data_IF_332105322686
#
_entry.id   IF_332105322686
#
_cell.length_a   1.000
_cell.length_b   1.000
_cell.length_c   1.000
_cell.angle_alpha   90.00
_cell.angle_beta   90.00
_cell.angle_gamma   90.00
#
_symmetry.space_group_name_H-M   'P 1'
#
loop_
_entity.id
_entity.type
_entity.pdbx_description
1 polymer ?
#
# COMPACT_ATOMS: atom_id res chain seq x y z
N UNK A 1 12.32 23.03 -29.42
CA UNK A 1 10.83 21.54 -29.44
C UNK A 1 11.17 20.62 -28.41
N UNK A 2 10.04 21.07 -27.68
CA UNK A 2 10.26 19.66 -26.53
C UNK A 2 9.91 18.17 -26.81
N UNK A 3 11.11 17.55 -26.64
CA UNK A 3 11.25 16.13 -27.54
C UNK A 3 10.68 15.54 -26.20
N UNK A 4 10.53 16.13 -24.96
CA UNK A 4 9.72 15.03 -23.91
C UNK A 4 8.04 14.40 -23.90
N UNK A 5 7.99 13.05 -23.53
CA UNK A 5 6.78 12.42 -24.02
C UNK A 5 5.56 13.25 -22.96
N UNK A 6 4.51 14.17 -23.62
CA UNK A 6 3.70 14.58 -22.45
C UNK A 6 2.90 13.97 -22.21
N UNK A 7 2.99 14.16 -20.78
CA UNK A 7 1.94 13.19 -19.67
C UNK A 7 0.68 12.45 -20.30
N UNK A 8 0.52 11.12 -19.99
CA UNK A 8 -0.93 10.93 -20.55
C UNK A 8 -0.74 10.42 -22.10
N UNK A 9 0.50 10.41 -22.59
CA UNK A 9 0.47 9.65 -23.98
C UNK A 9 0.27 8.10 -23.99
N UNK A 10 0.92 7.28 -22.65
CA UNK A 10 0.94 5.74 -22.79
C UNK A 10 -0.55 5.70 -22.04
N UNK A 11 -1.23 6.49 -21.41
CA UNK A 11 -2.76 6.22 -20.94
C UNK A 11 -3.77 5.57 -22.06
N UNK A 12 -3.52 6.29 -22.88
CA UNK A 12 -4.52 4.94 -24.18
C UNK A 12 -3.82 3.85 -24.20
N UNK A 13 -3.17 3.16 -23.97
CA UNK A 13 -2.70 2.12 -23.98
C UNK A 13 -3.46 1.17 -22.81
N UNK A 14 -3.81 1.66 -21.51
CA UNK A 14 -4.44 1.32 -20.51
C UNK A 14 -5.98 0.63 -21.00
N UNK A 15 -6.54 -0.32 -20.50
CA UNK A 15 -7.93 -0.41 -20.94
C UNK A 15 -8.73 -0.09 -20.30
N UNK A 16 -10.00 0.41 -20.99
CA UNK A 16 -11.05 1.08 -19.97
C UNK A 16 -11.25 0.59 -19.08
N UNK A 17 -11.75 -0.78 -18.62
CA UNK A 17 -12.07 -1.54 -17.87
C UNK A 17 -10.47 -0.99 -16.88
N UNK A 18 -9.73 -0.85 -16.34
CA UNK A 18 -8.53 -1.25 -15.82
C UNK A 18 -8.52 0.71 -15.44
N UNK A 19 -8.82 1.88 -16.55
CA UNK A 19 -9.32 2.78 -15.85
C UNK A 19 -10.39 3.32 -14.91
N UNK A 20 -11.58 2.70 -14.89
CA UNK A 20 -13.05 2.85 -14.38
C UNK A 20 -12.66 2.25 -12.58
N UNK A 21 -12.12 1.32 -13.37
CA UNK A 21 -11.56 -0.19 -12.05
C UNK A 21 -10.48 1.32 -10.55
N UNK A 22 -9.31 1.78 -11.35
CA UNK A 22 -8.12 2.54 -10.67
C UNK A 22 -8.67 3.71 -11.29
N UNK A 23 -9.95 4.78 -10.95
CA UNK A 23 -10.29 5.54 -11.63
C UNK A 23 -10.03 7.25 -10.66
N UNK A 24 -10.25 6.88 -9.25
CA UNK A 24 -9.31 7.86 -8.68
C UNK A 24 -8.09 8.23 -9.09
N UNK A 25 -7.16 7.02 -9.29
CA UNK A 25 -5.61 7.23 -9.89
C UNK A 25 -5.26 8.09 -11.19
N UNK A 26 -6.43 7.64 -12.08
CA UNK A 26 -6.62 8.25 -13.63
C UNK A 26 -7.07 9.77 -13.31
N UNK A 27 -7.78 9.90 -12.56
CA UNK A 27 -7.89 11.66 -12.28
C UNK A 27 -6.92 12.62 -12.24
N UNK A 28 -6.22 11.80 -11.73
CA UNK A 28 -4.88 13.33 -11.57
C UNK A 28 -4.81 13.67 -12.82
N UNK A 29 -4.52 14.99 -13.11
CA UNK A 29 -4.58 16.02 -14.18
C UNK A 29 -3.34 16.72 -14.04
N UNK A 30 -2.23 16.04 -13.01
CA UNK A 30 -1.07 16.84 -12.76
C UNK A 30 -1.07 18.09 -12.44
N UNK A 31 -1.95 19.00 -11.86
CA UNK A 31 -1.86 20.17 -11.43
C UNK A 31 -0.89 20.66 -10.19
N UNK A 32 -0.09 19.70 -9.65
CA UNK A 32 0.93 19.66 -8.90
C UNK A 32 0.58 20.23 -7.29
N UNK A 33 -0.91 21.05 -6.75
CA UNK A 33 -1.51 21.05 -5.24
C UNK A 33 -0.56 19.65 -4.10
N UNK A 34 -0.60 18.82 -4.56
CA UNK A 34 -0.45 17.99 -3.92
C UNK A 34 1.82 17.94 -3.70
N UNK A 35 1.96 18.37 -4.08
CA UNK A 35 3.49 18.94 -4.63
C UNK A 35 3.78 19.94 -3.65
N UNK A 36 3.16 20.47 -2.34
CA UNK A 36 3.09 21.64 -1.94
C UNK A 36 4.03 20.97 0.24
N UNK A 37 5.07 21.99 -0.02
CA UNK A 37 5.85 21.57 1.45
C UNK A 37 5.45 22.47 2.44
N UNK A 38 4.80 23.72 2.04
CA UNK A 38 3.99 24.49 3.45
C UNK A 38 3.60 23.34 4.60
N UNK A 39 4.28 24.02 5.65
CA UNK A 39 3.88 23.19 6.83
C UNK A 39 2.15 23.42 7.50
N UNK A 40 1.74 23.92 7.02
CA UNK A 40 0.13 24.38 7.17
C UNK A 40 -0.69 23.95 6.70
N UNK A 41 -0.26 23.38 5.25
CA UNK A 41 -0.79 21.95 4.16
C UNK A 41 -1.11 20.99 4.86
N UNK A 42 -2.15 20.62 5.15
CA UNK A 42 -2.72 19.33 5.09
C UNK A 42 -2.16 17.82 4.34
N UNK A 43 -1.99 18.59 3.20
CA UNK A 43 -1.30 17.92 1.86
C UNK A 43 -0.44 17.09 2.57
N UNK A 44 -0.63 15.54 1.95
CA UNK A 44 0.39 14.46 2.14
C UNK A 44 1.52 14.34 2.90
N UNK A 45 1.66 13.97 4.10
CA UNK A 45 2.75 14.41 5.15
C UNK A 45 4.02 13.25 4.84
N UNK A 46 3.62 11.85 3.67
CA UNK A 46 4.33 11.39 3.87
C UNK A 46 5.71 11.69 2.50
N UNK A 47 4.89 12.42 2.05
CA UNK A 47 5.44 13.59 0.75
C UNK A 47 6.35 14.09 1.06
N UNK A 48 6.29 15.11 2.26
CA UNK A 48 7.01 16.23 3.05
C UNK A 48 7.77 15.52 3.47
N UNK A 49 7.67 14.67 4.64
CA UNK A 49 8.70 13.82 4.83
C UNK A 49 9.91 13.31 4.21
N UNK A 50 9.64 12.64 3.02
CA UNK A 50 10.43 11.88 2.31
C UNK A 50 11.66 13.24 1.13
N UNK A 51 10.29 13.75 1.02
CA UNK A 51 11.10 15.20 -0.40
C UNK A 51 10.78 14.20 -1.77
N UNK A 52 10.34 13.26 -1.65
CA UNK A 52 10.60 12.36 -2.82
C UNK A 52 9.25 12.15 -3.39
N UNK A 53 9.15 12.93 -4.82
CA UNK A 53 7.68 12.84 -5.82
C UNK A 53 7.01 11.84 -5.83
N UNK A 54 7.60 10.55 -6.08
CA UNK A 54 7.20 9.28 -6.14
C UNK A 54 6.16 9.18 -4.75
N UNK A 55 6.09 9.74 -3.77
CA UNK A 55 5.70 9.27 -2.10
C UNK A 55 4.33 10.65 -3.09
N UNK A 56 4.26 11.38 -3.29
CA UNK A 56 3.05 12.35 -3.66
C UNK A 56 1.94 11.87 -3.99
N UNK A 57 0.99 12.44 -3.85
CA UNK A 57 -0.48 11.47 -4.44
C UNK A 57 -0.50 11.84 -5.81
N UNK A 58 0.32 12.58 -6.84
CA UNK A 58 0.59 12.48 -8.37
C UNK A 58 1.36 11.29 -8.30
N UNK A 59 2.77 11.22 -7.87
CA UNK A 59 4.03 10.11 -8.00
C UNK A 59 3.09 8.98 -7.59
N UNK A 60 2.05 8.72 -6.70
CA UNK A 60 1.35 7.29 -6.62
C UNK A 60 0.51 7.31 -7.57
N UNK A 61 -0.31 8.26 -8.37
CA UNK A 61 -0.95 8.10 -9.31
C UNK A 61 0.00 7.25 -10.31
N UNK A 62 0.35 8.24 -10.59
CA UNK A 62 1.39 8.12 -11.67
C UNK A 62 1.86 6.08 -11.96
N UNK A 63 2.49 5.93 -10.72
CA UNK A 63 2.91 4.82 -9.96
C UNK A 63 1.74 3.73 -11.04
N UNK A 64 0.86 3.81 -10.30
CA UNK A 64 -0.60 3.08 -10.16
C UNK A 64 -0.52 2.79 -12.11
N UNK A 65 -0.74 3.74 -12.73
CA UNK A 65 -0.95 3.80 -14.46
C UNK A 65 -0.14 3.34 -14.90
N UNK A 66 1.46 3.50 -14.54
CA UNK A 66 2.65 2.38 -15.39
C UNK A 66 2.40 1.16 -14.90
N UNK A 67 2.18 0.97 -13.78
CA UNK A 67 1.87 -0.95 -13.20
C UNK A 67 0.56 -1.05 -13.98
N UNK A 68 -0.63 -0.37 -14.20
CA UNK A 68 -1.79 -0.86 -15.59
C UNK A 68 -1.33 -0.67 -17.20
N UNK A 69 -0.62 0.07 -17.39
CA UNK A 69 0.01 -0.22 -18.27
C UNK A 69 1.05 -1.10 -19.03
N UNK A 70 1.90 -1.82 -18.03
CA UNK A 70 2.35 -2.88 -18.01
C UNK A 70 2.05 -3.82 -18.09
N UNK A 71 1.04 -4.24 -16.61
CA UNK A 71 -0.12 -5.50 -16.54
C UNK A 71 -0.64 -5.89 -18.05
N UNK A 72 -1.39 -4.80 -18.89
CA UNK A 72 -1.96 -4.67 -19.92
C UNK A 72 -0.45 -5.06 -21.41
N UNK A 73 0.30 -4.76 -21.46
CA UNK A 73 1.54 -5.48 -21.80
C UNK A 73 1.25 -6.52 -21.98
N UNK A 74 1.47 -7.36 -20.70
CA UNK A 74 1.92 -8.64 -20.23
C UNK A 74 0.36 -9.15 -20.37
N UNK A 75 -0.47 -9.16 -21.22
CA UNK A 75 -1.75 -9.64 -21.61
C UNK A 75 -2.78 -10.08 -20.33
N UNK A 76 -2.80 -9.27 -18.85
CA UNK A 76 -2.84 -9.63 -18.18
C UNK A 76 -4.49 -9.07 -18.26
N UNK A 77 -6.01 -10.09 -17.95
CA UNK A 77 -6.99 -9.61 -17.99
C UNK A 77 -7.53 -9.15 -16.53
N UNK A 78 -8.46 -7.60 -16.93
CA UNK A 78 -9.10 -7.30 -15.44
C UNK A 78 -9.89 -8.44 -14.79
N UNK A 79 -10.48 -9.14 -15.75
CA UNK A 79 -11.38 -9.95 -15.18
C UNK A 79 -10.94 -10.64 -14.19
N UNK A 80 -9.54 -10.96 -14.74
CA UNK A 80 -8.59 -11.75 -13.80
C UNK A 80 -8.01 -11.26 -12.45
N UNK A 81 -7.96 -9.60 -12.48
CA UNK A 81 -7.30 -9.28 -11.15
C UNK A 81 -8.58 -8.88 -9.98
N UNK A 82 -9.65 -8.86 -10.41
CA UNK A 82 -11.10 -8.61 -9.60
C UNK A 82 -11.66 -9.75 -8.93
N UNK A 83 -11.74 -10.95 -10.14
CA UNK A 83 -12.22 -12.01 -10.17
C UNK A 83 -11.60 -13.14 -9.38
N UNK A 84 -10.77 -12.50 -8.14
CA UNK A 84 -9.88 -13.63 -7.12
C UNK A 84 -9.23 -14.54 -7.93
N UNK A 85 -9.02 -15.01 -9.38
CA UNK A 85 -8.47 -15.80 -9.95
C UNK A 85 -7.22 -16.10 -10.22
N UNK A 86 -6.61 -15.09 -9.35
CA UNK A 86 -4.94 -15.22 -8.80
C UNK A 86 -4.50 -15.73 -7.46
N UNK A 87 -5.56 -15.98 -6.73
CA UNK A 87 -5.26 -16.76 -5.36
C UNK A 87 -4.29 -18.30 -5.65
N UNK A 88 -3.08 -17.84 -5.75
CA UNK A 88 -2.09 -18.64 -5.68
C UNK A 88 -2.06 -18.95 -4.00
N UNK A 89 -1.62 -20.48 -4.41
CA UNK A 89 -1.51 -21.59 -3.07
C UNK A 89 -0.84 -20.51 -1.91
N UNK A 90 -0.98 -20.69 -0.61
CA UNK A 90 -0.04 -20.04 0.58
C UNK A 90 1.51 -20.22 0.41
N UNK A 91 1.71 -21.42 -0.25
CA UNK A 91 3.49 -21.94 -1.14
C UNK A 91 3.89 -21.35 -1.73
N UNK A 92 3.17 -21.03 -3.05
CA UNK A 92 3.34 -20.16 -3.99
C UNK A 92 3.32 -18.68 -3.61
N UNK A 93 2.48 -18.15 -2.70
CA UNK A 93 3.04 -16.82 -2.16
C UNK A 93 4.36 -16.93 -1.82
N UNK A 94 4.79 -17.84 -0.66
CA UNK A 94 6.02 -17.66 -0.15
C UNK A 94 6.74 -17.74 -0.89
N UNK A 95 6.84 -18.90 -1.83
CA UNK A 95 7.75 -18.71 -3.23
C UNK A 95 7.98 -17.44 -4.17
N UNK A 96 7.19 -17.06 -4.34
CA UNK A 96 7.18 -15.65 -4.82
C UNK A 96 7.40 -14.79 -4.21
N UNK A 97 7.23 -14.36 -2.62
CA UNK A 97 7.76 -13.67 -1.99
C UNK A 97 9.12 -13.56 -1.82
N UNK A 98 9.98 -14.70 -1.45
CA UNK A 98 11.19 -14.91 -1.42
C UNK A 98 12.37 -14.95 -2.98
N UNK A 99 11.23 -14.94 -3.92
CA UNK A 99 11.87 -14.46 -5.58
C UNK A 99 11.96 -13.27 -5.81
N UNK A 100 10.93 -12.52 -4.90
CA UNK A 100 10.90 -10.65 -5.73
C UNK A 100 11.90 -10.23 -5.62
N UNK A 101 13.11 -10.57 -4.98
CA UNK A 101 14.45 -9.85 -5.29
C UNK A 101 15.03 -10.21 -6.70
N UNK A 102 14.77 -11.39 -7.10
CA UNK A 102 15.55 -11.65 -8.70
C UNK A 102 14.28 -11.61 -9.80
N UNK A 103 13.31 -11.15 -9.29
CA UNK A 103 12.10 -11.20 -10.38
C UNK A 103 11.77 -9.33 -10.48
N UNK A 104 12.61 -8.82 -11.78
CA UNK A 104 11.94 -7.24 -12.20
C UNK A 104 10.33 -7.44 -12.00
N UNK A 105 9.54 -7.82 -11.35
CA UNK A 105 8.14 -7.29 -11.02
C UNK A 105 8.33 -5.70 -10.62
N UNK A 106 7.24 -4.92 -11.45
CA UNK A 106 7.47 -3.39 -11.54
C UNK A 106 6.28 -3.45 -9.98
N UNK A 107 5.83 -4.27 -9.94
CA UNK A 107 4.94 -4.19 -8.54
C UNK A 107 5.47 -3.70 -7.03
N UNK A 108 6.58 -3.82 -7.16
CA UNK A 108 7.75 -3.95 -6.32
C UNK A 108 7.90 -2.83 -5.36
N UNK A 109 7.97 -1.90 -6.78
CA UNK A 109 8.71 -0.54 -6.65
C UNK A 109 7.09 0.11 -5.93
N UNK A 110 5.95 -0.09 -6.56
CA UNK A 110 4.62 0.25 -6.45
C UNK A 110 4.12 -0.36 -5.10
N UNK A 111 4.52 -1.58 -4.51
CA UNK A 111 4.39 -1.73 -3.00
C UNK A 111 5.02 -0.38 -2.43
N UNK A 112 6.34 -0.38 -2.23
CA UNK A 112 6.78 0.52 -1.59
C UNK A 112 6.55 1.74 -1.05
N UNK A 113 6.11 2.54 -2.51
CA UNK A 113 5.75 3.67 -2.17
C UNK A 113 4.26 3.53 -1.88
N UNK A 114 3.57 2.86 -2.16
CA UNK A 114 1.96 2.14 -1.44
C UNK A 114 2.42 2.30 0.01
N UNK A 115 3.08 1.16 0.14
CA UNK A 115 3.17 1.07 1.92
C UNK A 115 3.19 1.94 2.94
N UNK A 116 4.54 3.27 2.48
CA UNK A 116 4.35 4.71 3.21
C UNK A 116 3.58 5.45 3.22
N UNK A 117 1.99 5.02 2.95
CA UNK A 117 0.98 5.72 2.64
C UNK A 117 0.03 6.03 3.88
N UNK A 118 0.04 6.94 4.72
CA UNK A 118 -0.67 7.09 5.90
C UNK A 118 -2.43 6.74 6.01
N UNK A 119 -2.97 6.34 4.42
CA UNK A 119 -4.14 6.71 4.36
C UNK A 119 -4.98 7.27 4.98
N UNK A 120 -4.51 8.67 5.16
CA UNK A 120 -4.75 9.81 6.01
C UNK A 120 -6.44 10.80 5.27
N UNK A 121 -6.48 10.27 3.56
CA UNK A 121 -7.60 10.86 2.86
C UNK A 121 -6.92 12.37 2.69
N UNK A 122 -6.21 12.83 3.30
CA UNK A 122 -5.69 14.85 3.43
C UNK A 122 -5.98 14.65 1.75
N UNK A 123 -5.23 13.75 1.20
CA UNK A 123 -4.94 13.91 -0.39
C UNK A 123 -6.31 13.98 -1.42
N UNK A 124 -7.51 13.54 -0.64
CA UNK A 124 -9.16 13.52 -1.80
C UNK A 124 -9.77 14.59 -0.79
N UNK A 125 -9.55 14.96 -0.07
CA UNK A 125 -10.25 16.34 0.39
C UNK A 125 -9.70 17.56 -0.51
N UNK A 126 -8.50 17.48 0.06
CA UNK A 126 -7.40 18.31 -0.88
C UNK A 126 -7.56 19.06 -2.50
N UNK A 127 -7.45 17.29 -3.15
CA UNK A 127 -7.66 17.45 -4.28
C UNK A 127 -8.64 18.08 -5.05
N UNK A 128 -8.67 18.82 -5.64
CA UNK A 128 -9.89 19.42 -6.68
C UNK A 128 -10.58 18.45 -7.89
N UNK A 129 -9.35 17.74 -8.44
CA UNK A 129 -9.90 16.50 -9.31
C UNK A 129 -10.01 15.02 -8.17
N UNK A 130 -10.44 15.08 -6.93
CA UNK A 130 -10.40 14.21 -6.31
C UNK A 130 -9.56 12.99 -6.54
N UNK A 131 -8.51 12.78 -6.30
CA UNK A 131 -7.41 11.85 -6.66
C UNK A 131 -7.90 11.28 -4.75
N UNK A 132 -8.09 10.04 -4.93
CA UNK A 132 -8.17 9.28 -3.43
C UNK A 132 -6.74 8.36 -3.49
N UNK A 133 -5.76 8.57 -3.09
CA UNK A 133 -4.97 7.79 -2.56
C UNK A 133 -5.15 6.03 -1.82
N UNK A 134 -5.47 6.45 -0.95
CA UNK A 134 -6.43 5.00 -0.08
C UNK A 134 -7.09 4.36 -0.66
N UNK A 135 -8.20 5.20 -1.46
CA UNK A 135 -8.94 4.00 -2.12
C UNK A 135 -8.08 2.94 -3.31
N UNK A 136 -6.92 3.84 -4.05
CA UNK A 136 -6.69 3.05 -5.19
C UNK A 136 -5.37 1.89 -4.37
N UNK A 137 -4.75 2.62 -3.34
CA UNK A 137 -4.01 1.58 -2.46
C UNK A 137 -4.81 0.43 -2.15
N UNK A 138 -5.76 0.72 -1.20
CA UNK A 138 -6.36 -0.83 -1.00
C UNK A 138 -6.85 -1.50 -1.94
N UNK A 139 -7.00 -0.99 -2.94
CA UNK A 139 -7.16 -1.74 -4.25
C UNK A 139 -6.21 -2.54 -5.11
N UNK A 140 -4.98 -2.23 -5.29
CA UNK A 140 -3.71 -2.50 -5.51
C UNK A 140 -2.98 -3.64 -4.22
N UNK A 141 -2.99 -3.21 -2.84
CA UNK A 141 -2.78 -3.99 -2.06
C UNK A 141 -3.46 -5.73 -1.74
N UNK A 142 -4.66 -5.29 -2.65
CA UNK A 142 -5.82 -6.59 -2.45
C UNK A 142 -4.91 -7.55 -3.74
N UNK A 143 -4.66 -6.76 -4.72
CA UNK A 143 -3.98 -7.64 -5.61
C UNK A 143 -2.89 -8.04 -5.41
N UNK A 144 -1.95 -7.28 -5.02
CA UNK A 144 -0.82 -7.85 -4.86
C UNK A 144 -1.00 -8.47 -4.03
N UNK A 145 -1.26 -8.85 -2.65
CA UNK A 145 -1.72 -10.00 -1.74
C UNK A 145 -2.23 -11.05 -2.16
N UNK A 146 -2.72 -11.40 -3.70
CA UNK A 146 -2.96 -12.50 -3.92
C UNK A 146 -1.61 -13.22 -4.87
N UNK A 147 -0.54 -12.57 -5.04
CA UNK A 147 0.36 -12.81 -5.21
C UNK A 147 1.32 -13.20 -4.58
N UNK A 148 1.95 -11.78 -3.47
CA UNK A 148 2.68 -12.59 -2.82
C UNK A 148 2.07 -12.53 -1.27
N UNK A 149 3.44 -12.84 -0.49
CA UNK A 149 2.22 -13.08 1.32
C UNK A 149 2.40 -11.42 2.24
N UNK A 150 1.14 -11.82 2.30
CA UNK A 150 1.26 -10.54 3.39
C UNK A 150 1.82 -10.66 5.04
N UNK A 151 2.52 -9.94 5.31
CA UNK A 151 3.10 -9.80 6.48
C UNK A 151 2.16 -10.17 7.84
N UNK A 152 3.20 -10.78 8.94
CA UNK A 152 2.40 -10.98 9.84
C UNK A 152 1.68 -10.25 10.84
N UNK A 153 2.49 -8.74 10.71
CA UNK A 153 1.87 -7.44 11.23
C UNK A 153 0.74 -7.21 10.83
N UNK A 154 0.31 -7.23 9.66
CA UNK A 154 -0.58 -6.83 9.10
C UNK A 154 -2.03 -7.88 9.58
N UNK A 155 -1.91 -9.17 9.67
CA UNK A 155 -3.00 -9.86 10.34
C UNK A 155 -3.19 -9.70 11.75
N UNK A 156 -1.89 -9.70 12.67
CA UNK A 156 -1.80 -9.27 14.17
C UNK A 156 -2.81 -7.91 13.84
N UNK A 157 -2.00 -6.94 13.42
CA UNK A 157 -3.50 -5.45 13.45
C UNK A 157 -4.91 -5.44 13.26
N UNK A 158 -5.27 -6.48 11.89
CA UNK A 158 -6.28 -6.85 11.04
C UNK A 158 -7.33 -7.44 12.09
N UNK A 159 -6.51 -8.42 13.29
CA UNK A 159 -7.32 -9.02 14.26
C UNK A 159 -7.31 -8.50 15.75
N UNK A 160 -6.56 -7.50 16.01
CA UNK A 160 -6.52 -6.89 17.04
C UNK A 160 -7.78 -6.57 17.61
N UNK A 161 -9.39 -6.15 16.95
CA UNK A 161 -10.38 -6.13 17.35
C UNK A 161 -11.03 -7.47 18.73
N UNK A 162 -10.96 -8.44 17.96
CA UNK A 162 -11.83 -9.62 18.12
C UNK A 162 -10.12 -10.47 19.27
N UNK A 163 -9.20 -9.93 18.97
CA UNK A 163 -7.83 -10.66 19.73
C UNK A 163 -7.69 -9.96 21.41
N UNK A 164 -8.19 -8.54 21.63
CA UNK A 164 -7.92 -7.61 22.44
C UNK A 164 -8.87 -8.03 23.55
N UNK A 165 -10.21 -8.51 23.13
CA UNK A 165 -10.80 -9.19 24.11
C UNK A 165 -10.80 -10.71 25.27
N UNK A 166 -10.06 -11.40 23.99
CA UNK A 166 -9.07 -12.66 24.50
C UNK A 166 -8.35 -12.40 25.47
N UNK A 167 -7.02 -11.62 25.09
CA UNK A 167 -6.01 -11.18 25.79
C UNK A 167 -6.31 -10.35 26.97
N UNK A 168 -7.28 -9.60 27.30
CA UNK A 168 -8.16 -8.58 28.23
C UNK A 168 -8.38 -9.84 29.47
N UNK A 169 -9.14 -11.14 29.08
CA UNK A 169 -9.40 -11.84 30.19
C UNK A 169 -8.26 -12.49 31.11
N UNK A 170 -6.68 -12.45 30.37
CA UNK A 170 -5.50 -13.08 31.46
C UNK A 170 -4.55 -12.02 31.22
N UNK A 171 -5.00 -10.95 31.67
CA UNK A 171 -3.86 -9.65 31.80
C UNK A 171 -2.19 -9.72 32.13
N UNK A 172 -2.59 -10.82 33.26
CA UNK A 172 -1.47 -11.17 33.75
C UNK A 172 -0.05 -11.76 33.08
N UNK A 173 -0.82 -12.82 32.77
CA UNK A 173 -0.09 -14.01 31.69
C UNK A 173 0.20 -13.35 30.53
N UNK A 174 -0.43 -12.31 30.00
CA UNK A 174 0.06 -11.68 28.33
C UNK A 174 1.39 -10.49 28.71
N UNK A 175 0.95 -9.66 29.92
CA UNK A 175 2.21 -8.81 29.56
C UNK A 175 2.96 -9.80 30.53
N UNK A 176 3.37 -10.71 31.21
CA UNK A 176 4.12 -12.05 31.48
C UNK A 176 5.13 -11.73 30.35
N UNK A 177 4.49 -12.85 29.50
CA UNK A 177 4.79 -13.20 27.97
C UNK A 177 5.27 -12.08 27.33
N UNK A 178 4.70 -10.66 27.21
CA UNK A 178 4.66 -9.47 26.30
C UNK A 178 6.30 -9.20 27.17
N UNK A 179 6.66 -8.88 28.31
CA UNK A 179 7.57 -8.20 28.74
C UNK A 179 8.91 -9.24 28.91
N UNK A 180 8.92 -10.68 28.69
CA UNK A 180 10.32 -11.34 28.41
C UNK A 180 10.57 -10.64 27.00
N UNK A 181 12.24 -10.46 27.78
CA UNK A 181 13.12 -9.94 26.38
C UNK A 181 13.49 -10.81 25.30
N UNK A 182 13.47 -11.69 25.12
CA UNK A 182 12.92 -12.52 24.19
C UNK A 182 11.73 -12.21 23.29
N UNK A 183 10.89 -12.16 23.67
CA UNK A 183 9.04 -11.54 23.15
C UNK A 183 9.56 -10.28 22.77
N UNK A 184 9.87 -9.49 23.16
CA UNK A 184 10.30 -7.85 22.84
C UNK A 184 10.87 -8.05 21.43
N UNK A 185 12.34 -8.97 21.30
CA UNK A 185 13.46 -9.18 20.11
C UNK A 185 12.63 -10.03 18.88
N UNK A 186 11.61 -10.72 19.61
CA UNK A 186 11.10 -11.31 18.35
C UNK A 186 9.98 -10.64 17.71
N UNK A 187 8.98 -10.05 18.81
CA UNK A 187 8.36 -8.65 18.35
C UNK A 187 8.70 -7.42 17.69
N UNK A 188 10.09 -6.73 18.29
CA UNK A 188 10.61 -6.33 17.26
C UNK A 188 11.27 -6.26 16.04
N UNK A 189 11.92 -7.57 15.57
CA UNK A 189 12.99 -7.96 14.59
C UNK A 189 11.67 -8.45 13.89
N UNK A 190 10.95 -9.39 14.21
CA UNK A 190 10.39 -9.92 13.26
C UNK A 190 8.45 -9.65 12.24
N UNK A 191 7.78 -8.79 13.63
CA UNK A 191 6.93 -8.37 13.29
C UNK A 191 6.92 -6.67 13.02
N UNK A 192 7.84 -6.21 13.62
CA UNK A 192 8.46 -4.57 13.54
C UNK A 192 7.42 -4.07 14.27
N UNK A 193 7.35 -4.71 15.47
CA UNK A 193 6.68 -3.34 16.75
C UNK A 193 7.61 -2.95 17.51
N UNK A 194 7.20 -1.43 17.34
CA UNK A 194 8.25 -0.65 18.26
C UNK A 194 8.34 -0.58 19.96
N UNK A 195 7.53 -1.06 19.96
CA UNK A 195 6.75 -1.20 21.92
C UNK A 195 5.12 -2.18 21.59
N UNK A 196 5.73 -2.53 22.79
CA UNK A 196 4.40 -3.91 23.07
C UNK A 196 3.84 -2.99 24.62
N UNK A 197 3.00 -2.36 24.34
CA UNK A 197 1.36 -1.62 25.38
C UNK A 197 0.95 -2.68 25.88
N UNK A 198 1.18 -2.51 27.61
CA UNK A 198 1.06 -3.61 28.68
C UNK A 198 -0.24 -3.17 28.75
N UNK A 199 -1.29 -4.56 29.15
CA UNK A 199 -3.12 -4.93 29.18
C UNK A 199 -2.80 -3.93 30.63
N UNK A 200 -4.04 -3.21 31.15
CA UNK A 200 -4.33 -2.71 32.08
C UNK A 200 -4.76 -4.36 32.68
N UNK A 201 -4.37 -3.85 34.26
CA UNK A 201 -4.40 -4.87 35.20
C UNK A 201 -5.49 -4.29 35.79
N UNK A 202 -6.68 -4.80 36.49
CA UNK A 202 -7.70 -4.30 37.18
C UNK A 202 -7.35 -4.31 38.74
#
# INVERSE_FOLDING_TARGET
QVTDTKRGTFDRTIPVVFKDEFAPAMSCNGNGLCFNYDTTSPMCPSSKITGDRRHSPKGRAGMIREWLRLLAQQGVKVDALTAQQFTSSWWSRMINTNSAKSNADFSHEVFAVMDECLACKSCSAQCPVGVDVPDFRAKFLSIYYQRYSRPLKDFLVANIEQMAPLLAKFPRVVNFFTNLGLSKIILKESIGYVDTPLLSTP
#
